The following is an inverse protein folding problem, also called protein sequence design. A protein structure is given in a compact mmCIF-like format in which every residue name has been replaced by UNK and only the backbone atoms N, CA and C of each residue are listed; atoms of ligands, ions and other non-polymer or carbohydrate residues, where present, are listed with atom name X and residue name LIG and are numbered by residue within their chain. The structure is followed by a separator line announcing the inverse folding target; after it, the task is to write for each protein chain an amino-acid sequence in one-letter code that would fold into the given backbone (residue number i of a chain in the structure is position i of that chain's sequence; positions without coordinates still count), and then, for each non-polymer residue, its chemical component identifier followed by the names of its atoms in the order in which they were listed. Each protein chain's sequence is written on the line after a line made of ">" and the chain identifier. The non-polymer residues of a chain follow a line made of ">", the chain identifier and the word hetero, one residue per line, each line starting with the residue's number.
data_IF_894621827444
#
_entry.id   IF_894621827444
#
_cell.length_a   1.000
_cell.length_b   1.000
_cell.length_c   1.000
_cell.angle_alpha   90.00
_cell.angle_beta   90.00
_cell.angle_gamma   90.00
#
_symmetry.space_group_name_H-M   'P 1'
#
loop_
_entity.id
_entity.type
_entity.pdbx_description
1 polymer ?
#
# COMPACT_ATOMS: atom_id res chain seq x y z
N UNK A 1 18.70 -1.22 1.47
CA UNK A 1 19.26 -2.36 0.23
C UNK A 1 20.00 -3.35 1.23
N UNK A 2 21.66 -2.98 1.61
CA UNK A 2 22.72 -3.49 1.95
C UNK A 2 22.13 -4.46 3.15
N UNK A 3 21.22 -4.04 4.15
CA UNK A 3 20.80 -4.73 5.12
C UNK A 3 20.21 -5.83 4.68
N UNK A 4 18.87 -5.57 3.89
CA UNK A 4 18.28 -6.43 3.44
C UNK A 4 18.83 -7.72 2.56
N UNK A 5 20.08 -7.31 1.86
CA UNK A 5 20.83 -7.86 0.96
C UNK A 5 21.35 -9.25 1.97
N UNK A 6 21.98 -8.50 3.00
CA UNK A 6 22.94 -9.62 3.84
C UNK A 6 21.57 -10.29 4.37
N UNK A 7 20.59 -9.99 5.38
CA UNK A 7 19.49 -10.67 5.31
C UNK A 7 19.45 -11.99 4.71
N UNK A 8 19.37 -11.51 3.42
CA UNK A 8 19.05 -12.98 2.28
C UNK A 8 19.79 -14.04 2.13
N UNK A 9 21.20 -13.66 2.31
CA UNK A 9 22.12 -14.31 2.69
C UNK A 9 21.98 -15.48 3.42
N UNK A 10 21.39 -15.12 4.84
CA UNK A 10 21.30 -16.09 5.94
C UNK A 10 20.18 -16.55 6.09
N UNK A 11 19.38 -16.61 5.39
CA UNK A 11 17.72 -17.10 5.18
C UNK A 11 18.11 -18.73 4.81
N UNK A 12 18.05 -19.61 5.97
CA UNK A 12 18.05 -21.25 5.34
C UNK A 12 17.52 -21.58 4.11
N UNK A 13 18.00 -22.42 3.16
CA UNK A 13 17.28 -22.98 1.93
C UNK A 13 16.94 -21.57 0.92
N UNK A 14 17.76 -21.30 -0.08
CA UNK A 14 17.98 -20.68 -0.97
C UNK A 14 16.54 -20.48 -1.73
N UNK A 15 16.75 -20.24 -2.85
CA UNK A 15 16.04 -20.34 -3.67
C UNK A 15 15.50 -21.64 -4.75
N UNK A 16 16.89 -21.66 -4.94
CA UNK A 16 17.32 -23.05 -5.42
C UNK A 16 16.91 -24.29 -4.83
N UNK A 17 16.97 -24.35 -3.63
CA UNK A 17 16.65 -25.20 -2.59
C UNK A 17 14.83 -25.23 -2.43
N UNK A 18 14.04 -23.98 -2.59
CA UNK A 18 12.95 -23.98 -2.68
C UNK A 18 11.88 -24.68 -3.86
N UNK A 19 13.25 -24.47 -4.51
CA UNK A 19 12.20 -24.81 -6.11
C UNK A 19 12.74 -26.34 -6.44
N UNK A 20 13.78 -26.91 -5.96
CA UNK A 20 13.47 -28.04 -5.71
C UNK A 20 12.84 -29.03 -4.87
N UNK A 21 12.40 -28.43 -3.82
CA UNK A 21 11.67 -29.14 -2.86
C UNK A 21 9.88 -28.64 -3.90
N UNK A 22 10.06 -27.87 -4.22
CA UNK A 22 8.58 -27.89 -5.46
C UNK A 22 8.28 -28.90 -6.49
N UNK A 23 9.70 -29.11 -6.67
CA UNK A 23 9.79 -30.03 -8.08
C UNK A 23 9.24 -31.47 -7.43
N UNK A 24 9.96 -31.81 -5.99
CA UNK A 24 9.71 -32.99 -5.40
C UNK A 24 8.25 -33.44 -5.01
N UNK A 25 7.70 -32.22 -4.80
CA UNK A 25 6.81 -31.92 -3.95
C UNK A 25 5.53 -32.20 -5.12
N UNK A 26 5.55 -31.98 -5.75
CA UNK A 26 4.65 -32.13 -7.26
C UNK A 26 4.44 -33.67 -7.91
N UNK A 27 5.85 -34.18 -7.77
CA UNK A 27 5.95 -35.82 -7.83
C UNK A 27 5.33 -36.36 -6.95
N UNK A 28 4.85 -35.70 -5.69
CA UNK A 28 4.38 -36.82 -4.73
C UNK A 28 3.34 -36.19 -4.81
N UNK A 29 2.26 -35.48 -5.08
CA UNK A 29 0.97 -35.49 -5.13
C UNK A 29 0.20 -35.85 -6.22
N UNK A 30 1.09 -36.19 -7.00
CA UNK A 30 0.60 -37.25 -8.02
C UNK A 30 1.10 -38.45 -8.30
N UNK A 31 1.00 -39.03 -7.25
CA UNK A 31 0.67 -40.63 -7.32
C UNK A 31 0.03 -41.48 -6.56
N UNK A 32 -1.53 -40.72 -6.78
CA UNK A 32 -2.54 -42.11 -5.77
C UNK A 32 -3.57 -42.63 -7.31
N UNK A 33 -2.83 -43.60 -8.36
CA UNK A 33 -4.30 -44.61 -9.00
C UNK A 33 -3.00 -45.82 -9.41
N UNK A 34 -3.64 -46.56 -8.89
CA UNK A 34 -3.30 -48.20 -9.66
C UNK A 34 -1.76 -48.86 -9.97
N UNK A 35 -1.75 -49.71 -8.74
CA UNK A 35 -1.11 -50.84 -8.60
C UNK A 35 -1.05 -52.10 -9.91
N UNK A 36 -0.53 -51.97 -10.99
CA UNK A 36 -0.49 -53.38 -11.85
C UNK A 36 0.66 -52.84 -13.12
N UNK A 37 1.67 -53.95 -13.02
CA UNK A 37 2.53 -54.09 -14.10
C UNK A 37 4.03 -53.37 -14.08
N UNK A 38 4.72 -53.95 -14.06
CA UNK A 38 6.30 -53.99 -14.45
C UNK A 38 6.87 -53.36 -15.02
N UNK A 39 7.94 -52.18 -15.04
CA UNK A 39 8.65 -52.15 -16.19
C UNK A 39 9.33 -50.63 -15.79
N UNK A 40 10.28 -50.61 -15.48
CA UNK A 40 11.30 -49.39 -15.67
C UNK A 40 10.62 -47.79 -15.72
N UNK A 41 10.47 -47.36 -15.03
CA UNK A 41 10.63 -45.72 -14.01
C UNK A 41 11.48 -46.13 -12.60
N UNK A 42 12.51 -45.41 -12.84
CA UNK A 42 13.29 -45.06 -12.11
C UNK A 42 12.82 -43.27 -12.03
N UNK A 43 11.88 -43.31 -11.54
CA UNK A 43 11.04 -41.58 -11.14
C UNK A 43 11.15 -41.29 -9.25
N UNK A 44 12.44 -41.15 -9.32
CA UNK A 44 12.62 -40.12 -8.24
C UNK A 44 14.21 -40.04 -7.77
N UNK A 45 14.90 -39.34 -8.89
CA UNK A 45 15.73 -38.67 -8.56
C UNK A 45 16.18 -37.17 -8.24
N UNK A 46 15.75 -36.54 -6.83
CA UNK A 46 15.70 -35.32 -7.24
C UNK A 46 17.34 -34.51 -8.06
N UNK A 47 16.84 -33.84 -8.38
CA UNK A 47 17.45 -32.78 -9.13
C UNK A 47 19.03 -33.17 -9.60
N UNK A 48 19.50 -33.31 -10.46
CA UNK A 48 21.37 -34.24 -10.77
C UNK A 48 21.74 -33.20 -9.86
N UNK A 49 22.64 -33.09 -9.45
CA UNK A 49 23.94 -32.36 -8.86
C UNK A 49 24.52 -31.29 -9.92
N UNK A 50 24.38 -31.66 -11.45
CA UNK A 50 24.68 -30.72 -12.46
C UNK A 50 23.59 -29.99 -12.18
N UNK A 51 22.21 -30.42 -12.44
CA UNK A 51 21.44 -29.21 -12.60
C UNK A 51 21.22 -28.36 -11.80
N UNK A 52 21.46 -27.96 -10.62
CA UNK A 52 21.17 -27.71 -9.25
C UNK A 52 22.97 -26.68 -9.21
N UNK A 53 24.08 -27.15 -9.95
CA UNK A 53 24.96 -26.09 -10.49
C UNK A 53 24.54 -25.65 -11.37
N UNK A 54 23.59 -25.78 -12.64
CA UNK A 54 23.60 -24.98 -13.45
C UNK A 54 22.33 -23.81 -13.11
N UNK A 55 21.51 -24.36 -12.19
CA UNK A 55 20.52 -23.47 -11.67
C UNK A 55 21.65 -22.44 -10.58
N UNK A 56 22.38 -22.62 -10.15
CA UNK A 56 23.22 -21.57 -8.95
C UNK A 56 24.18 -20.72 -10.05
N UNK A 57 24.75 -21.16 -11.35
CA UNK A 57 25.30 -20.26 -12.03
C UNK A 57 24.69 -19.65 -13.07
N UNK A 58 22.97 -19.94 -13.06
CA UNK A 58 21.95 -19.27 -13.55
C UNK A 58 21.21 -18.04 -12.98
N UNK A 59 21.16 -18.21 -11.49
CA UNK A 59 21.08 -17.34 -10.33
C UNK A 59 21.98 -16.39 -10.04
N UNK A 60 22.79 -16.80 -10.62
CA UNK A 60 24.77 -16.10 -9.99
C UNK A 60 25.04 -15.97 -8.51
N UNK A 61 24.88 -17.61 -8.29
CA UNK A 61 24.62 -17.90 -6.33
C UNK A 61 26.84 -18.22 -6.39
N UNK A 62 27.37 -18.67 -7.75
CA UNK A 62 28.71 -19.10 -8.09
C UNK A 62 29.35 -18.15 -7.47
N UNK A 63 28.70 -16.56 -7.67
CA UNK A 63 29.80 -15.38 -7.18
C UNK A 63 29.97 -15.31 -5.98
N UNK A 64 31.00 -14.68 -4.75
CA UNK A 64 30.87 -14.11 -3.43
C UNK A 64 29.87 -12.80 -3.37
N UNK A 65 29.44 -12.91 -2.18
CA UNK A 65 28.32 -12.06 -2.59
C UNK A 65 28.34 -11.03 -2.29
N UNK A 66 29.87 -10.14 -1.63
CA UNK A 66 30.38 -8.66 -1.88
C UNK A 66 29.95 -8.62 -3.39
N UNK A 67 30.31 -9.65 -4.39
CA UNK A 67 30.24 -8.93 -5.29
C UNK A 67 28.95 -9.37 -6.10
N UNK A 68 28.05 -10.15 -6.20
CA UNK A 68 26.84 -10.13 -6.59
C UNK A 68 25.89 -8.80 -5.66
N UNK A 69 26.27 -8.29 -4.81
CA UNK A 69 25.57 -7.11 -4.20
C UNK A 69 26.23 -5.36 -5.24
N UNK A 70 27.66 -5.88 -5.17
CA UNK A 70 27.97 -4.50 -6.47
C UNK A 70 27.34 -4.65 -7.80
N UNK A 71 27.37 -5.79 -8.20
CA UNK A 71 26.72 -6.16 -10.00
C UNK A 71 25.46 -5.96 -10.10
N UNK A 72 24.73 -6.11 -8.98
CA UNK A 72 23.12 -6.06 -8.37
C UNK A 72 22.63 -4.28 -8.30
N UNK A 73 23.82 -3.45 -7.99
CA UNK A 73 23.67 -2.45 -7.43
C UNK A 73 23.78 -1.50 -8.45
N UNK A 74 24.69 -2.22 -9.33
CA UNK A 74 25.15 -1.07 -10.46
C UNK A 74 24.19 -1.65 -12.01
N UNK A 75 23.63 -3.16 -12.01
CA UNK A 75 21.98 -3.26 -12.81
C UNK A 75 21.30 -1.97 -12.38
N UNK A 76 20.44 -1.99 -10.97
CA UNK A 76 19.53 -1.24 -10.17
C UNK A 76 19.93 0.49 -10.49
N UNK A 77 20.91 0.61 -10.07
CA UNK A 77 21.33 2.08 -11.28
C UNK A 77 21.13 2.13 -13.27
N UNK A 78 20.80 1.45 -13.68
CA UNK A 78 20.41 1.70 -14.62
C UNK A 78 18.92 0.91 -14.82
N UNK A 79 18.15 0.54 -13.78
CA UNK A 79 16.61 0.11 -13.52
C UNK A 79 16.54 -0.97 -14.46
N UNK A 80 17.68 -1.53 -14.11
CA UNK A 80 17.61 -3.01 -14.39
C UNK A 80 17.66 -4.20 -12.86
N UNK A 81 16.38 -4.35 -12.99
CA UNK A 81 15.85 -5.15 -11.17
C UNK A 81 15.89 -6.27 -11.82
N UNK A 82 16.29 -7.56 -12.97
CA UNK A 82 16.82 -8.78 -12.97
C UNK A 82 14.92 -9.12 -13.25
N UNK A 83 15.21 -10.82 -13.59
CA UNK A 83 14.01 -11.12 -13.51
C UNK A 83 13.56 -12.18 -12.45
N UNK A 84 12.17 -12.74 -11.98
CA UNK A 84 12.09 -13.52 -11.09
C UNK A 84 12.24 -14.97 -11.46
N UNK A 85 12.47 -15.17 -10.37
CA UNK A 85 12.55 -16.40 -10.27
C UNK A 85 11.60 -17.36 -10.76
N UNK A 86 10.26 -17.31 -10.33
CA UNK A 86 9.11 -18.07 -10.40
C UNK A 86 7.66 -17.84 -11.52
N UNK A 87 7.79 -16.31 -11.84
CA UNK A 87 7.44 -15.87 -13.11
C UNK A 87 7.70 -15.71 -14.12
N UNK A 88 9.17 -15.96 -14.86
CA UNK A 88 9.55 -15.77 -16.19
C UNK A 88 9.49 -14.57 -16.59
N UNK A 89 9.19 -13.55 -15.63
CA UNK A 89 9.00 -12.05 -16.21
C UNK A 89 9.87 -11.11 -15.48
N UNK A 90 10.00 -9.97 -16.15
CA UNK A 90 10.97 -9.08 -15.56
C UNK A 90 10.39 -8.25 -14.06
N UNK A 91 10.98 -7.97 -13.24
CA UNK A 91 10.34 -7.26 -11.86
C UNK A 91 10.20 -6.08 -12.33
N UNK A 92 10.49 -5.61 -12.80
CA UNK A 92 9.35 -4.01 -13.44
C UNK A 92 8.67 -4.62 -14.14
N UNK A 93 8.32 -5.58 -14.81
CA UNK A 93 7.00 -5.47 -15.28
C UNK A 93 6.16 -6.57 -14.40
N UNK A 94 6.31 -7.17 -13.67
CA UNK A 94 5.99 -7.55 -12.30
C UNK A 94 4.92 -6.51 -11.48
N UNK A 95 5.95 -5.96 -11.27
CA UNK A 95 5.95 -5.10 -10.37
C UNK A 95 4.70 -3.34 -11.15
N UNK A 96 4.66 -3.31 -12.45
CA UNK A 96 4.09 -2.20 -13.10
C UNK A 96 2.72 -2.86 -13.58
N UNK A 97 2.51 -4.52 -13.59
CA UNK A 97 1.36 -5.28 -13.78
C UNK A 97 0.13 -5.08 -12.75
N UNK A 98 0.72 -4.73 -11.32
CA UNK A 98 -0.03 -4.54 -9.87
C UNK A 98 0.02 -3.68 -9.77
N UNK A 99 0.67 -2.47 -10.48
CA UNK A 99 0.32 -1.03 -10.08
C UNK A 99 -1.32 -0.55 -9.69
N UNK A 100 -1.76 -1.33 -10.81
CA UNK A 100 -3.19 -0.68 -11.00
C UNK A 100 -4.08 -0.95 -9.65
N UNK A 101 -3.99 -2.12 -9.17
CA UNK A 101 -4.42 -2.47 -8.25
C UNK A 101 -4.17 -1.52 -6.76
N UNK A 102 -3.28 -1.47 -6.76
CA UNK A 102 -2.30 -0.61 -5.42
C UNK A 102 -3.04 0.92 -5.36
N UNK A 103 -3.05 1.60 -7.23
CA UNK A 103 -3.16 2.88 -7.07
C UNK A 103 -4.67 3.07 -7.17
N UNK A 104 -5.07 2.09 -7.41
CA UNK A 104 -6.82 2.26 -7.06
C UNK A 104 -7.33 2.33 -5.61
N UNK A 105 -6.62 1.41 -4.90
CA UNK A 105 -6.89 1.21 -3.46
C UNK A 105 -6.33 2.83 -2.53
N UNK A 106 -5.16 2.75 -3.14
CA UNK A 106 -4.41 4.09 -2.44
C UNK A 106 -5.19 5.37 -2.96
N UNK A 107 -5.61 5.51 -4.25
CA UNK A 107 -6.17 7.08 -4.66
C UNK A 107 -7.24 7.39 -4.07
N UNK A 108 -8.50 6.11 -4.51
CA UNK A 108 -9.61 6.17 -3.89
C UNK A 108 -9.85 6.58 -1.87
N UNK A 109 -9.18 5.91 -1.55
CA UNK A 109 -8.76 5.83 0.00
C UNK A 109 -8.86 7.20 0.29
N UNK A 110 -7.48 7.46 -0.16
CA UNK A 110 -6.95 9.20 0.34
C UNK A 110 -7.65 10.06 -0.46
N UNK A 111 -8.68 9.91 -1.48
CA UNK A 111 -9.19 11.43 -2.24
C UNK A 111 -10.57 11.43 -0.78
N UNK A 112 -11.12 10.05 -0.69
CA UNK A 112 -12.60 9.53 0.40
C UNK A 112 -12.12 10.42 1.57
N UNK A 113 -10.72 9.94 2.32
CA UNK A 113 -10.50 10.33 3.71
C UNK A 113 -10.49 11.83 3.79
N UNK A 114 -9.53 12.63 2.72
CA UNK A 114 -9.37 13.54 2.39
C UNK A 114 -10.27 14.56 2.44
N UNK A 115 -11.51 14.63 1.19
CA UNK A 115 -12.71 15.38 1.31
C UNK A 115 -13.81 14.98 2.23
N UNK A 116 -13.68 13.81 3.12
CA UNK A 116 -14.34 14.02 4.13
C UNK A 116 -13.81 14.26 5.93
N UNK A 117 -12.71 13.95 5.71
CA UNK A 117 -12.51 13.83 7.25
C UNK A 117 -12.32 15.72 7.07
N UNK A 118 -11.59 16.48 6.18
CA UNK A 118 -11.14 18.20 6.62
C UNK A 118 -12.33 18.68 6.79
N UNK A 119 -13.46 18.63 6.14
CA UNK A 119 -14.81 19.42 6.20
C UNK A 119 -15.21 18.99 7.53
N UNK A 120 -15.28 17.68 7.72
CA UNK A 120 -15.95 17.26 9.30
C UNK A 120 -15.04 17.35 9.95
N UNK A 121 -13.40 17.74 10.69
CA UNK A 121 -12.96 18.42 11.72
C UNK A 121 -13.06 19.87 11.48
N UNK A 122 -13.23 20.74 9.92
CA UNK A 122 -13.46 22.12 10.32
C UNK A 122 -15.18 22.10 11.36
N UNK A 123 -16.16 21.59 11.04
CA UNK A 123 -17.03 21.23 11.27
C UNK A 123 -17.25 21.26 13.09
N UNK A 124 -16.62 20.49 12.86
CA UNK A 124 -16.54 19.71 14.53
C UNK A 124 -15.69 20.72 15.56
N UNK A 125 -14.88 21.71 15.03
CA UNK A 125 -14.06 22.86 15.25
C UNK A 125 -15.15 24.06 15.85
N UNK A 126 -15.72 24.02 14.72
CA UNK A 126 -16.98 25.17 15.08
C UNK A 126 -17.90 24.76 15.81
N UNK A 127 -18.00 23.30 16.28
CA UNK A 127 -19.03 23.26 17.20
C UNK A 127 -18.53 22.42 18.58
N UNK A 128 -17.19 22.39 18.52
CA UNK A 128 -16.58 22.00 20.15
C UNK A 128 -17.18 21.78 21.07
N UNK A 129 -17.66 20.25 21.39
CA UNK A 129 -18.12 19.99 22.74
C UNK A 129 -19.67 20.05 22.81
N UNK A 130 -19.92 20.20 21.80
CA UNK A 130 -21.82 20.12 21.22
C UNK A 130 -21.93 18.78 21.21
N UNK A 131 -23.01 17.88 20.49
CA UNK A 131 -23.90 17.05 21.06
C UNK A 131 -22.98 16.19 19.49
N UNK A 132 -23.13 17.14 18.26
CA UNK A 132 -22.24 16.42 17.58
C UNK A 132 -20.92 16.36 17.31
N UNK A 133 -19.90 17.04 17.81
CA UNK A 133 -18.86 17.05 18.26
C UNK A 133 -18.66 15.35 18.83
N UNK A 134 -19.34 15.36 19.62
CA UNK A 134 -19.00 14.20 20.78
C UNK A 134 -19.80 13.04 20.14
N UNK A 135 -21.01 12.82 19.57
CA UNK A 135 -21.29 11.77 18.92
C UNK A 135 -20.44 11.37 17.68
N UNK A 136 -19.87 11.98 16.28
CA UNK A 136 -18.90 11.90 15.49
C UNK A 136 -17.94 11.65 16.35
N UNK A 137 -17.11 12.15 16.97
CA UNK A 137 -15.88 11.88 17.87
C UNK A 137 -15.70 10.13 18.61
N UNK A 138 -17.13 9.90 19.17
CA UNK A 138 -17.21 8.09 19.45
C UNK A 138 -17.61 7.56 18.47
N UNK A 139 -18.07 7.60 17.46
CA UNK A 139 -18.80 7.05 16.02
C UNK A 139 -17.17 6.35 15.34
N UNK A 140 -16.16 7.93 15.52
CA UNK A 140 -14.89 7.84 14.84
C UNK A 140 -14.17 7.09 15.38
N UNK A 141 -13.90 7.06 16.50
CA UNK A 141 -12.48 6.50 17.90
C UNK A 141 -12.91 5.33 18.07
N UNK A 142 -13.93 4.46 17.73
CA UNK A 142 -15.10 3.87 18.03
C UNK A 142 -14.42 2.89 16.40
N UNK A 143 -14.48 3.14 15.39
CA UNK A 143 -14.36 2.42 14.16
C UNK A 143 -12.58 2.77 13.99
N UNK A 144 -11.82 3.71 14.31
CA UNK A 144 -10.05 3.48 14.73
C UNK A 144 -9.95 2.11 15.81
N UNK A 145 -10.87 2.15 16.58
CA UNK A 145 -10.32 0.67 17.40
C UNK A 145 -10.68 -0.40 16.68
N UNK A 146 -10.96 -0.73 15.67
CA UNK A 146 -11.39 -1.83 14.51
C UNK A 146 -10.15 -2.13 14.15
N UNK A 147 -9.29 -3.20 13.63
CA UNK A 147 -8.43 -3.06 12.71
C UNK A 147 -8.88 -3.33 11.28
N UNK A 148 -8.39 -2.17 10.50
CA UNK A 148 -8.94 -2.27 9.58
C UNK A 148 -9.19 -3.79 8.37
N UNK A 149 -8.59 -4.54 8.65
CA UNK A 149 -8.35 -5.80 8.10
C UNK A 149 -9.93 -6.91 9.12
N UNK A 150 -10.18 -6.66 9.75
CA UNK A 150 -10.77 -7.19 10.64
C UNK A 150 -12.15 -6.50 10.40
N UNK A 151 -12.35 -5.39 9.96
CA UNK A 151 -13.52 -4.74 9.34
C UNK A 151 -13.83 -5.36 7.91
N UNK A 152 -12.57 -5.75 6.94
CA UNK A 152 -12.64 -6.12 5.62
C UNK A 152 -13.67 -7.49 5.81
N UNK A 153 -12.66 -7.67 6.75
CA UNK A 153 -13.29 -9.49 7.02
C UNK A 153 -15.46 -9.12 6.87
N UNK A 154 -15.38 -8.55 8.23
CA UNK A 154 -17.00 -8.57 8.74
C UNK A 154 -17.59 -7.64 7.44
N UNK A 155 -17.05 -6.89 6.99
CA UNK A 155 -17.56 -6.63 5.74
C UNK A 155 -18.06 -7.65 4.82
N UNK A 156 -16.76 -8.19 4.36
CA UNK A 156 -16.74 -9.39 3.40
C UNK A 156 -17.98 -10.06 3.59
N UNK A 157 -17.75 -10.42 5.21
CA UNK A 157 -18.89 -11.85 5.14
C UNK A 157 -20.65 -11.25 5.48
N UNK A 158 -20.84 -9.83 5.79
CA UNK A 158 -22.16 -9.57 5.40
C UNK A 158 -22.53 -8.93 4.21
N UNK A 159 -22.07 -8.54 3.99
CA UNK A 159 -21.94 -7.82 2.04
C UNK A 159 -21.70 -8.73 1.23
N UNK A 160 -20.39 -9.45 1.11
CA UNK A 160 -19.89 -10.00 0.07
C UNK A 160 -20.97 -11.03 -0.74
N UNK A 161 -20.86 -11.26 -2.05
CA UNK A 161 -21.44 -12.31 -2.34
C UNK A 161 -21.47 -13.45 -1.74
N UNK A 162 -22.80 -14.29 -1.64
CA UNK A 162 -22.97 -15.46 -1.11
C UNK A 162 -23.01 -15.45 0.17
N UNK A 163 -22.89 -14.36 0.89
CA UNK A 163 -23.19 -13.78 2.48
C UNK A 163 -25.01 -13.63 2.81
N UNK A 164 -25.05 -13.08 4.14
CA UNK A 164 -25.94 -12.70 4.38
C UNK A 164 -26.88 -11.68 3.72
N UNK A 165 -26.23 -10.91 3.02
CA UNK A 165 -26.63 -9.45 2.48
C UNK A 165 -26.87 -9.82 0.66
N UNK A 166 -25.64 -10.51 0.55
CA UNK A 166 -25.36 -10.68 -0.77
C UNK A 166 -25.17 -9.32 -1.79
N UNK A 167 -24.79 -8.18 -1.09
CA UNK A 167 -24.72 -7.18 -2.25
C UNK A 167 -23.72 -6.38 -2.44
N UNK A 168 -22.55 -6.68 -2.50
CA UNK A 168 -21.39 -6.48 -2.87
C UNK A 168 -20.52 -7.53 -3.55
N UNK A 169 -19.60 -7.84 -4.74
CA UNK A 169 -18.42 -8.73 -5.14
C UNK A 169 -17.59 -9.35 -3.92
N UNK A 170 -18.05 -10.47 -4.54
CA UNK A 170 -16.89 -11.09 -2.91
C UNK A 170 -14.98 -10.94 -3.53
N UNK A 171 -14.74 -10.84 -4.52
CA UNK A 171 -13.51 -10.83 -4.83
C UNK A 171 -12.92 -9.97 -6.32
N UNK A 172 -11.79 -9.14 -6.44
CA UNK A 172 -11.15 -8.79 -7.64
C UNK A 172 -11.43 -7.47 -7.83
N UNK A 173 -11.16 -6.84 -8.47
CA UNK A 173 -10.99 -5.20 -9.08
C UNK A 173 -11.94 -5.14 -9.48
N UNK A 174 -13.10 -6.08 -10.87
CA UNK A 174 -13.44 -6.15 -11.56
C UNK A 174 -14.09 -7.33 -11.74
N UNK A 175 -15.39 -7.81 -12.33
CA UNK A 175 -16.04 -8.80 -13.03
C UNK A 175 -15.43 -9.43 -13.87
N UNK A 176 -15.42 -10.73 -14.41
CA UNK A 176 -14.55 -11.57 -14.85
C UNK A 176 -15.03 -11.61 -16.62
N UNK A 177 -16.18 -10.62 -16.87
CA UNK A 177 -16.74 -10.51 -18.24
C UNK A 177 -16.96 -8.65 -18.35
N UNK A 178 -15.48 -7.97 -17.93
CA UNK A 178 -15.78 -6.64 -17.44
C UNK A 178 -15.23 -5.95 -18.54
N UNK A 179 -14.45 -6.82 -19.83
CA UNK A 179 -13.90 -6.50 -21.08
C UNK A 179 -15.39 -6.21 -22.16
N UNK A 180 -16.15 -7.14 -21.77
CA UNK A 180 -17.47 -7.19 -22.96
C UNK A 180 -18.38 -6.27 -22.47
N UNK A 181 -18.51 -5.47 -21.39
CA UNK A 181 -19.11 -4.54 -20.47
C UNK A 181 -19.16 -3.31 -21.55
N UNK A 182 -20.25 -2.17 -21.78
CA UNK A 182 -19.98 -1.05 -21.95
C UNK A 182 -19.44 -0.06 -21.32
N UNK A 183 -18.59 0.80 -21.72
CA UNK A 183 -17.76 1.69 -20.60
C UNK A 183 -19.02 2.18 -19.28
N UNK A 184 -19.56 2.41 -19.68
CA UNK A 184 -20.51 3.24 -18.46
C UNK A 184 -20.75 1.78 -17.16
N UNK A 185 -20.71 0.66 -17.28
CA UNK A 185 -21.22 -0.23 -17.17
C UNK A 185 -19.53 -0.80 -16.49
N UNK A 186 -18.63 -0.55 -17.24
CA UNK A 186 -17.13 -1.08 -16.41
C UNK A 186 -16.88 0.13 -15.77
N UNK A 187 -17.32 1.61 -15.40
CA UNK A 187 -16.89 2.31 -14.51
C UNK A 187 -18.14 2.08 -13.16
N UNK A 188 -18.93 1.45 -13.46
CA UNK A 188 -19.89 1.14 -12.63
C UNK A 188 -19.27 -0.42 -11.56
N UNK A 189 -19.52 -1.30 -12.25
CA UNK A 189 -18.58 -2.17 -11.57
C UNK A 189 -17.53 -2.03 -10.72
N UNK A 190 -16.30 -1.40 -11.58
CA UNK A 190 -14.67 -1.32 -11.09
C UNK A 190 -15.64 -0.54 -9.76
N UNK A 191 -16.19 0.31 -9.61
CA UNK A 191 -16.09 1.47 -8.39
C UNK A 191 -17.15 0.56 -7.39
N UNK A 192 -17.74 -0.22 -7.77
CA UNK A 192 -19.01 -1.33 -6.92
C UNK A 192 -17.89 -2.49 -6.17
N UNK A 193 -16.82 -2.93 -6.69
CA UNK A 193 -16.04 -3.80 -6.22
C UNK A 193 -14.74 -2.74 -5.43
N UNK A 194 -15.06 -1.58 -5.65
CA UNK A 194 -13.82 -1.21 -5.16
C UNK A 194 -14.52 -0.50 -3.31
N UNK A 195 -16.10 -0.76 -3.32
CA UNK A 195 -17.02 0.00 -1.96
C UNK A 195 -16.35 -0.50 -0.58
N UNK A 196 -16.31 -1.99 -0.48
CA UNK A 196 -15.44 -3.05 0.42
C UNK A 196 -14.31 -2.54 1.16
N UNK A 197 -13.12 -2.73 0.40
CA UNK A 197 -12.06 -2.65 0.43
C UNK A 197 -11.65 -1.19 0.72
N UNK A 198 -11.88 0.04 0.08
CA UNK A 198 -12.24 1.34 0.80
C UNK A 198 -12.59 1.69 2.01
N UNK A 199 -13.73 1.05 2.14
CA UNK A 199 -14.10 1.05 3.91
C UNK A 199 -13.46 0.72 4.86
N UNK A 200 -12.89 -0.64 4.51
CA UNK A 200 -11.91 -1.00 5.20
C UNK A 200 -10.45 -0.36 5.57
N UNK A 201 -9.91 0.37 4.35
CA UNK A 201 -8.61 0.60 4.32
C UNK A 201 -8.78 1.93 4.93
N UNK A 202 -9.79 2.97 4.59
CA UNK A 202 -9.99 4.18 5.39
C UNK A 202 -10.27 4.09 6.85
N UNK A 203 -10.79 3.32 7.44
CA UNK A 203 -11.43 3.14 9.04
C UNK A 203 -10.33 4.14 10.03
N UNK A 204 -9.16 3.68 9.62
CA UNK A 204 -7.90 4.37 10.89
C UNK A 204 -7.76 5.69 10.20
N UNK A 205 -7.85 5.72 9.07
CA UNK A 205 -7.43 7.26 8.51
C UNK A 205 -8.42 8.33 8.70
N UNK A 206 -9.43 7.97 8.86
CA UNK A 206 -10.94 8.92 9.60
C UNK A 206 -10.63 9.52 11.07
N UNK A 207 -10.21 8.80 11.54
CA UNK A 207 -10.11 9.35 12.73
C UNK A 207 -8.91 10.23 12.98
N UNK A 208 -7.29 9.65 12.45
CA UNK A 208 -6.08 10.86 12.46
C UNK A 208 -6.81 11.83 11.78
N UNK A 209 -6.90 11.63 10.51
CA UNK A 209 -6.85 12.75 10.16
C UNK A 209 -7.80 14.14 10.60
N UNK A 210 -9.47 13.96 10.97
CA UNK A 210 -10.46 14.50 11.35
C UNK A 210 -9.95 15.05 12.81
N UNK A 211 -9.47 14.53 13.50
CA UNK A 211 -8.79 14.80 14.79
C UNK A 211 -7.74 15.66 14.69
N UNK A 212 -6.37 15.65 13.40
CA UNK A 212 -5.60 16.46 13.47
C UNK A 212 -6.61 17.74 12.98
N UNK A 213 -7.32 17.83 12.29
CA UNK A 213 -8.02 19.12 11.13
C UNK A 213 -8.72 19.35 12.40
N UNK A 214 -9.57 19.10 13.36
CA UNK A 214 -10.22 19.68 14.91
C UNK A 214 -9.24 20.54 15.04
N UNK A 215 -7.98 19.86 16.02
CA UNK A 215 -7.13 20.22 16.63
C UNK A 215 -6.67 21.87 15.95
N UNK A 216 -5.92 21.62 14.78
CA UNK A 216 -5.58 22.80 14.39
C UNK A 216 -6.31 23.79 14.09
N UNK A 217 -7.72 23.17 13.85
CA UNK A 217 -8.60 24.74 13.49
C UNK A 217 -8.74 25.25 14.64
N UNK A 218 -9.09 24.47 16.03
CA UNK A 218 -9.53 25.05 17.87
C UNK A 218 -8.38 25.50 17.82
N UNK A 219 -6.85 25.58 17.74
CA UNK A 219 -6.19 26.10 18.15
C UNK A 219 -5.73 27.61 17.29
N UNK A 220 -6.13 27.44 16.43
CA UNK A 220 -6.31 28.48 15.14
C UNK A 220 -7.42 29.87 16.19
N UNK A 221 -8.48 28.89 16.07
CA UNK A 221 -9.66 29.57 16.47
C UNK A 221 -9.53 30.70 17.57
N UNK A 222 -8.53 30.14 18.57
CA UNK A 222 -8.67 30.24 19.62
C UNK A 222 -7.30 31.93 19.90
N UNK A 223 -6.56 32.36 18.84
CA UNK A 223 -5.62 32.87 18.28
C UNK A 223 -6.09 34.88 18.42
N UNK A 224 -5.48 35.26 19.49
CA UNK A 224 -5.53 36.96 19.27
C UNK A 224 -6.37 38.11 17.86
N UNK A 225 -5.66 37.23 16.31
CA UNK A 225 -6.06 37.62 15.68
C UNK A 225 -7.48 37.64 15.19
N UNK A 226 -7.77 36.18 15.62
CA UNK A 226 -9.14 35.93 15.42
C UNK A 226 -10.20 36.82 16.38
N UNK A 227 -9.87 37.37 17.68
CA UNK A 227 -10.53 37.79 18.32
C UNK A 227 -10.80 39.30 18.02
N UNK A 228 -9.41 39.51 17.63
CA UNK A 228 -9.59 41.19 17.15
C UNK A 228 -10.13 41.22 15.65
N UNK A 229 -10.19 40.35 14.82
CA UNK A 229 -10.95 40.16 13.91
C UNK A 229 -12.86 39.95 14.02
N UNK A 230 -12.83 39.76 15.27
CA UNK A 230 -14.51 39.78 15.32
C UNK A 230 -14.91 41.16 15.91
N UNK A 231 -13.74 41.81 16.93
CA UNK A 231 -14.47 43.15 17.51
C UNK A 231 -14.62 44.11 16.34
N UNK A 232 -14.00 43.57 15.47
CA UNK A 232 -13.87 44.49 14.17
C UNK A 232 -15.26 44.62 13.32
N UNK A 233 -16.18 43.07 13.89
CA UNK A 233 -17.46 43.03 12.89
C UNK A 233 -17.56 42.08 12.37
N UNK A 234 -16.54 41.36 11.89
CA UNK A 234 -16.34 40.54 10.66
C UNK A 234 -17.59 39.30 11.20
N UNK A 235 -17.87 38.78 10.54
CA UNK A 235 -18.94 37.73 10.74
C UNK A 235 -18.47 36.02 10.72
N UNK A 236 -19.15 35.35 11.80
CA UNK A 236 -18.18 33.87 11.56
C UNK A 236 -17.59 33.67 10.57
N UNK A 237 -17.59 33.36 9.74
CA UNK A 237 -17.76 32.65 8.15
C UNK A 237 -16.83 33.44 7.73
N UNK A 238 -16.51 34.46 7.80
CA UNK A 238 -15.36 35.29 6.96
C UNK A 238 -14.13 35.28 8.07
N UNK A 239 -14.43 35.23 9.10
CA UNK A 239 -13.24 35.17 10.05
C UNK A 239 -12.55 33.96 9.89
N UNK A 240 -13.40 32.72 9.88
CA UNK A 240 -13.14 31.07 9.44
C UNK A 240 -12.41 31.17 8.44
N UNK A 241 -12.75 31.46 6.95
CA UNK A 241 -12.28 31.50 5.96
C UNK A 241 -11.28 32.10 5.32
N UNK A 242 -11.32 33.02 5.78
CA UNK A 242 -10.38 34.26 5.37
C UNK A 242 -9.06 34.85 6.42
N UNK A 243 -9.04 34.41 7.78
CA UNK A 243 -8.37 34.45 8.95
C UNK A 243 -7.77 32.82 9.56
N UNK A 244 -8.91 32.08 9.69
CA UNK A 244 -8.27 30.76 10.68
C UNK A 244 -7.98 29.75 9.40
N UNK A 245 -8.81 29.47 8.38
CA UNK A 245 -8.47 28.81 7.38
C UNK A 245 -6.78 28.26 6.93
N UNK A 246 -6.38 29.37 6.28
CA UNK A 246 -4.86 29.61 5.63
C UNK A 246 -4.24 28.52 6.75
N UNK A 247 -4.35 29.45 8.06
CA UNK A 247 -2.93 28.80 8.72
C UNK A 247 -3.41 27.52 9.44
N UNK A 248 -5.06 26.88 9.85
CA UNK A 248 -5.14 25.86 10.51
C UNK A 248 -4.47 25.05 9.57
N UNK A 249 -4.66 25.23 8.08
CA UNK A 249 -4.67 24.02 6.81
C UNK A 249 -3.08 23.54 7.07
N UNK A 250 -2.37 24.74 7.70
CA UNK A 250 -0.71 24.66 7.01
C UNK A 250 -0.24 22.85 7.64
N UNK A 251 -0.70 22.06 8.89
CA UNK A 251 -0.10 21.05 9.09
C UNK A 251 -0.80 19.85 8.26
N UNK A 252 -2.28 19.83 7.60
CA UNK A 252 -2.96 19.10 7.21
C UNK A 252 -2.46 19.39 5.65
N UNK A 253 -1.92 19.98 5.02
CA UNK A 253 -1.62 20.91 3.54
C UNK A 253 -0.12 19.96 3.32
N UNK A 254 1.02 20.12 4.81
CA UNK A 254 2.36 20.06 4.70
C UNK A 254 2.35 18.49 5.03
N UNK A 255 1.59 17.62 5.19
CA UNK A 255 1.47 16.19 5.04
C UNK A 255 0.86 15.75 4.20
N UNK A 256 0.37 16.30 3.20
CA UNK A 256 -0.06 16.33 2.05
C UNK A 256 0.52 15.54 0.92
N UNK A 257 1.63 16.01 0.46
CA UNK A 257 2.48 15.40 -0.51
C UNK A 257 2.87 13.55 0.25
N UNK A 258 3.63 13.93 1.24
CA UNK A 258 4.33 12.40 1.60
C UNK A 258 2.64 11.41 1.83
N UNK A 259 1.51 12.01 2.60
CA UNK A 259 0.67 10.65 2.58
C UNK A 259 -0.04 10.83 1.07
N UNK A 260 -0.02 11.32 -0.05
CA UNK A 260 -0.46 11.36 -1.32
C UNK A 260 0.36 10.29 -2.06
N UNK A 261 1.46 10.44 -1.79
CA UNK A 261 2.58 9.59 -2.79
C UNK A 261 2.72 7.97 -2.14
N UNK A 262 2.42 8.19 -0.06
CA UNK A 262 2.53 6.73 0.14
C UNK A 262 1.65 5.81 -0.01
N UNK A 263 0.03 6.82 -0.50
CA UNK A 263 -0.99 5.51 -0.76
C UNK A 263 -1.00 4.98 -1.72
N UNK A 264 -0.02 5.22 -3.28
CA UNK A 264 -0.39 4.93 -4.05
C UNK A 264 1.08 3.53 -4.28
N UNK A 265 1.62 3.59 -3.04
CA UNK A 265 2.29 2.40 -3.03
C UNK A 265 2.77 1.14 -1.40
N UNK A 266 1.65 2.28 -0.39
CA UNK A 266 1.54 1.32 0.64
C UNK A 266 0.48 0.43 0.33
N UNK A 267 0.64 -0.48 -0.28
CA UNK A 267 -0.03 -2.27 -0.78
C UNK A 267 -0.46 -2.34 1.22
N UNK A 268 -2.21 -2.87 1.10
CA UNK A 268 -2.35 -3.18 2.36
C UNK A 268 -2.34 -4.87 2.05
N UNK A 269 -1.21 -5.47 2.26
CA UNK A 269 -1.49 -7.03 2.25
C UNK A 269 -2.74 -7.66 2.47
N UNK A 270 -2.66 -7.22 3.86
CA UNK A 270 -4.39 -8.17 4.41
C UNK A 270 -5.68 -7.70 3.80
N UNK A 271 -5.56 -6.12 3.26
CA UNK A 271 -7.32 -5.94 2.58
C UNK A 271 -6.98 -6.59 0.94
N UNK A 272 -5.83 -6.71 0.31
CA UNK A 272 -5.12 -7.50 -1.03
C UNK A 272 -5.63 -8.92 -0.66
N UNK A 273 -5.09 -9.69 0.07
CA UNK A 273 -5.86 -11.19 0.37
C UNK A 273 -7.19 -11.26 0.70
N UNK A 274 -7.45 -10.37 1.57
CA UNK A 274 -9.14 -10.56 1.85
C UNK A 274 -10.06 -10.13 0.85
N UNK A 275 -9.77 -9.25 0.06
CA UNK A 275 -10.54 -9.08 -1.43
C UNK A 275 -10.35 -9.91 -2.53
N UNK A 276 -8.69 -10.97 -2.01
CA UNK A 276 -8.55 -11.22 -3.22
C UNK A 276 -8.10 -10.30 -5.14
N UNK A 277 -7.52 -9.37 -4.32
CA UNK A 277 -6.92 -8.04 -5.19
C UNK A 277 -5.36 -8.55 -5.02
N UNK A 278 -5.24 -8.39 -6.68
CA UNK A 278 -3.67 -8.39 -6.81
C UNK A 278 -2.76 -7.28 -6.76
N UNK A 279 -2.45 -7.14 -6.05
CA UNK A 279 -1.38 -5.34 -5.76
C UNK A 279 -0.15 -5.96 -5.24
N UNK A 280 0.81 -4.78 -4.73
CA UNK A 280 2.35 -5.08 -4.86
C UNK A 280 2.05 -5.11 -3.62
N UNK A 281 1.51 -4.77 -2.16
CA UNK A 281 1.24 -5.67 -1.02
C UNK A 281 1.14 -7.25 -1.09
N UNK A 282 0.56 -8.02 -1.80
CA UNK A 282 0.25 -9.16 -1.60
C UNK A 282 1.63 -9.42 -2.48
N UNK A 283 2.25 -9.37 -3.82
CA UNK A 283 3.40 -9.39 -4.45
C UNK A 283 4.89 -9.42 -3.81
N UNK A 284 4.37 -8.52 -2.99
CA UNK A 284 6.04 -8.55 -1.79
C UNK A 284 5.82 -9.52 -0.88
N UNK A 285 5.05 -10.03 -0.39
CA UNK A 285 4.71 -10.60 0.83
C UNK A 285 4.60 -12.52 0.11
N UNK A 286 4.23 -12.78 -0.90
CA UNK A 286 4.05 -13.96 -1.90
C UNK A 286 6.13 -13.75 -2.29
N UNK A 287 6.76 -12.91 -2.75
CA UNK A 287 7.91 -12.74 -3.11
C UNK A 287 8.65 -13.67 -1.52
N UNK A 288 8.55 -13.06 -0.61
CA UNK A 288 9.04 -13.09 0.34
C UNK A 288 9.16 -14.52 1.12
N UNK A 289 7.66 -15.46 0.87
CA UNK A 289 7.69 -16.50 0.90
C UNK A 289 8.23 -17.57 0.29
N UNK A 290 8.19 -17.09 -0.82
CA UNK A 290 8.72 -18.00 -2.56
C UNK A 290 10.24 -17.55 -2.13
N UNK A 291 11.32 -17.08 -1.64
CA UNK A 291 12.14 -16.50 -1.72
C UNK A 291 12.74 -15.77 -3.08
N UNK A 292 11.76 -15.13 -3.61
CA UNK A 292 11.99 -14.61 -5.05
C UNK A 292 12.78 -13.04 -4.73
N UNK A 293 13.87 -13.60 -4.34
CA UNK A 293 15.56 -11.95 -4.40
C UNK A 293 15.04 -11.30 -5.23
N UNK A 294 15.21 -11.47 -6.16
CA UNK A 294 15.12 -9.84 -7.28
C UNK A 294 13.42 -9.31 -7.72
N UNK A 295 12.64 -9.98 -6.79
CA UNK A 295 11.16 -9.30 -6.57
C UNK A 295 11.67 -8.46 -5.13
N UNK A 296 11.93 -9.48 -4.31
CA UNK A 296 12.39 -8.59 -3.11
C UNK A 296 12.98 -7.58 -2.84
N UNK A 297 13.91 -7.91 -3.73
CA UNK A 297 15.22 -6.18 -3.71
C UNK A 297 14.67 -5.18 -4.40
N UNK A 298 14.37 -5.79 -5.28
CA UNK A 298 13.65 -4.73 -7.04
C UNK A 298 12.30 -4.13 -5.93
N UNK A 299 11.27 -4.77 -5.75
CA UNK A 299 10.49 -3.80 -5.21
C UNK A 299 11.12 -2.92 -3.83
N UNK A 300 11.50 -3.71 -2.84
CA UNK A 300 12.43 -2.63 -2.09
C UNK A 300 13.21 -1.41 -2.41
N UNK A 301 13.53 -1.30 -3.63
CA UNK A 301 14.95 -0.64 -4.98
C UNK A 301 13.74 0.52 -4.78
N UNK A 302 12.61 -0.03 -5.52
CA UNK A 302 11.55 0.65 -5.96
C UNK A 302 10.74 1.73 -5.12
N UNK A 303 10.33 0.55 -3.81
CA UNK A 303 9.69 1.41 -2.97
C UNK A 303 10.82 3.09 -2.44
N UNK A 304 11.90 2.58 -2.36
CA UNK A 304 12.92 3.22 -1.52
C UNK A 304 13.20 4.96 -2.68
N UNK A 305 12.81 4.20 -3.72
CA UNK A 305 13.14 5.87 -5.06
C UNK A 305 12.00 6.56 -4.67
N UNK A 306 10.89 5.82 -4.90
CA UNK A 306 9.73 5.98 -4.61
C UNK A 306 9.33 7.42 -3.32
N UNK A 307 10.10 6.82 -2.38
CA UNK A 307 9.45 7.09 -1.13
C UNK A 307 10.73 8.53 -0.95
N UNK A 308 11.80 8.54 -1.80
CA UNK A 308 12.98 9.92 -1.21
C UNK A 308 12.46 10.41 -2.40
N UNK A 309 11.63 10.47 -3.59
CA UNK A 309 11.06 11.22 -4.43
C UNK A 309 9.37 11.92 -3.53
N UNK A 310 8.85 10.90 -3.40
CA UNK A 310 7.88 11.68 -2.00
C UNK A 310 8.31 12.87 -1.11
N UNK A 311 9.55 12.25 -0.47
CA UNK A 311 10.04 13.00 0.50
C UNK A 311 10.56 14.41 -0.29
N UNK A 312 11.24 14.32 -1.07
CA UNK A 312 11.79 15.92 -1.88
C UNK A 312 10.42 16.88 -2.19
N UNK A 313 9.49 16.11 -3.19
CA UNK A 313 7.70 16.89 -3.23
C UNK A 313 7.67 17.64 -1.62
N UNK A 314 7.41 16.69 -0.74
CA UNK A 314 7.18 17.43 0.36
C UNK A 314 7.79 18.75 0.76
N UNK A 315 9.21 18.45 0.81
CA UNK A 315 10.08 19.25 1.35
C UNK A 315 9.91 20.80 0.60
N UNK A 316 9.58 20.34 -0.86
CA UNK A 316 9.61 21.65 -1.83
C UNK A 316 8.15 22.46 -1.46
N UNK A 317 7.39 21.48 -1.52
CA UNK A 317 5.76 21.74 -1.13
C UNK A 317 5.53 22.38 0.64
N UNK A 318 6.28 22.25 1.48
CA UNK A 318 7.27 23.02 2.25
C UNK A 318 7.10 24.29 1.92
N UNK A 319 8.20 24.08 1.56
CA UNK A 319 8.76 25.79 1.08
C UNK A 319 7.62 26.70 0.29
N UNK A 320 7.02 26.53 -0.26
CA UNK A 320 6.04 26.79 -1.00
C UNK A 320 4.83 27.39 -0.49
N UNK A 321 4.25 26.88 0.73
CA UNK A 321 3.60 26.53 1.44
C UNK A 321 4.05 27.72 2.80
N UNK A 322 4.97 27.76 3.70
CA UNK A 322 5.77 28.52 4.15
C UNK A 322 6.61 29.27 3.91
N UNK A 323 6.44 30.51 3.19
CA UNK A 323 7.64 30.71 2.89
C UNK A 323 8.69 31.28 4.22
N UNK A 324 8.09 31.04 5.17
CA UNK A 324 9.14 31.35 6.19
C UNK A 324 10.37 30.63 6.96
N UNK A 325 10.34 29.53 6.31
CA UNK A 325 11.05 28.42 6.08
C UNK A 325 12.38 28.59 4.93
N UNK A 326 12.98 28.95 5.72
CA UNK A 326 14.03 29.08 4.93
C UNK A 326 15.45 27.98 4.76
N UNK A 327 15.99 27.15 4.39
CA UNK A 327 17.03 25.94 4.53
C UNK A 327 17.90 26.21 4.94
N UNK A 328 18.62 28.10 4.50
CA UNK A 328 19.87 28.49 4.27
C UNK A 328 20.29 29.31 5.34
N UNK A 329 19.49 28.63 6.78
CA UNK A 329 19.54 29.94 8.41
C UNK A 329 20.40 28.81 9.23
N UNK A 330 20.96 27.54 8.68
CA UNK A 330 21.97 26.81 9.73
C UNK A 330 23.57 27.79 9.99
N UNK A 331 23.74 28.85 9.19
CA UNK A 331 25.17 29.18 9.16
C UNK A 331 24.72 31.17 9.48
N UNK A 332 24.02 31.15 10.78
CA UNK A 332 24.74 32.39 11.68
C UNK A 332 24.61 32.07 13.08
#
# INVERSE_FOLDING_TARGET
>A
MLVTFIVTQFVPGGPVEQLISQLEGADSAGGEVSSSSSGLYHGSKGLDQEQVDKLNVLYGFDKPAPQRFLDMMLRYAQFDLGESYFHNKSVMDLIVSKLPVSISLGVWSFLIVYLSCIPLGIKKAMHDGSKFDVITSTIILMGYAIPGFVLGIALLVLFGGGSFFDVFPLKGLTSDNWEELPWYKQVTDYLWHMVLPILASTIGSFAVLTMLTKNSFLEEIRKQYVLTARAKGLDQSSVLYRHVFRNAMIPIVTGFPGAFIASFFTGSLLIETIFSLDGLGLLSYESILKRDYPVVLGSLFFYTILGLFAKLLADVSYVLIDPRIQFDSVDK
#
